data_IF_631038020109
#
_entry.id   IF_631038020109
#
_cell.length_a   1.000
_cell.length_b   1.000
_cell.length_c   1.000
_cell.angle_alpha   90.00
_cell.angle_beta   90.00
_cell.angle_gamma   90.00
#
_symmetry.space_group_name_H-M   'P 1'
#
loop_
_entity.id
_entity.type
_entity.pdbx_description
1 polymer ?
#
# COMPACT_ATOMS: atom_id res chain seq x y z
N UNK A 1 -11.26 -10.66 3.85
CA UNK A 1 -11.26 -11.83 5.16
C UNK A 1 -10.74 -12.53 4.13
N UNK A 2 -11.99 -13.54 3.22
CA UNK A 2 -11.95 -14.58 2.69
C UNK A 2 -10.92 -14.85 1.79
N UNK A 3 -10.32 -13.62 0.69
CA UNK A 3 -9.31 -14.28 -0.19
C UNK A 3 -8.24 -14.09 0.20
N UNK A 4 -8.08 -13.27 1.51
CA UNK A 4 -6.86 -13.74 1.94
C UNK A 4 -6.27 -14.89 2.57
N UNK A 5 -7.71 -15.36 3.54
CA UNK A 5 -7.70 -16.98 4.08
C UNK A 5 -7.20 -17.94 2.35
N UNK A 6 -7.95 -17.47 1.13
CA UNK A 6 -7.78 -18.66 0.47
C UNK A 6 -6.66 -18.52 -0.03
N UNK A 7 -5.60 -17.43 -0.27
CA UNK A 7 -4.46 -16.85 -0.64
C UNK A 7 -3.32 -17.80 0.36
N UNK A 8 -3.48 -17.80 1.53
CA UNK A 8 -2.82 -18.50 2.59
C UNK A 8 -2.86 -20.06 2.60
N UNK A 9 -4.20 -20.51 2.60
CA UNK A 9 -4.28 -21.82 2.13
C UNK A 9 -3.98 -22.50 0.83
N UNK A 10 -3.91 -21.64 -0.37
CA UNK A 10 -3.36 -21.73 -1.44
C UNK A 10 -1.89 -21.90 -1.27
N UNK A 11 -1.36 -20.86 -0.76
CA UNK A 11 -0.01 -21.11 -0.52
C UNK A 11 1.06 -21.67 0.09
N UNK A 12 0.00 -22.53 1.34
CA UNK A 12 0.75 -23.47 1.94
C UNK A 12 0.42 -25.12 1.26
N UNK A 13 -1.02 -25.29 0.53
CA UNK A 13 -0.23 -26.23 -0.44
C UNK A 13 0.12 -26.15 -1.57
N UNK A 14 0.89 -25.34 -2.25
CA UNK A 14 1.67 -24.50 -3.55
C UNK A 14 2.49 -24.37 -2.96
N UNK A 15 3.38 -24.58 -1.96
CA UNK A 15 4.95 -24.74 -0.83
C UNK A 15 4.86 -26.20 -1.53
N UNK A 16 4.45 -27.18 -1.19
CA UNK A 16 5.04 -28.71 -1.60
C UNK A 16 5.31 -28.63 -2.77
N UNK A 17 4.38 -28.43 -3.77
CA UNK A 17 4.41 -28.21 -5.24
C UNK A 17 5.91 -26.97 -5.39
N UNK A 18 5.81 -25.70 -5.02
CA UNK A 18 6.83 -25.42 -5.37
C UNK A 18 8.77 -25.78 -4.96
N UNK A 19 8.36 -26.63 -3.70
CA UNK A 19 9.50 -27.10 -3.49
C UNK A 19 10.07 -28.38 -4.32
N UNK A 20 8.83 -28.82 -4.80
CA UNK A 20 9.26 -29.85 -5.59
C UNK A 20 9.84 -29.98 -7.06
N UNK A 21 9.22 -28.38 -7.67
CA UNK A 21 9.50 -27.69 -8.71
C UNK A 21 10.99 -27.12 -8.64
N UNK A 22 11.08 -26.44 -7.30
CA UNK A 22 12.72 -26.05 -7.35
C UNK A 22 14.07 -27.05 -7.06
N UNK A 23 13.34 -28.64 -6.60
CA UNK A 23 14.31 -29.50 -6.45
C UNK A 23 14.35 -30.02 -7.49
N UNK A 24 13.54 -29.89 -8.66
CA UNK A 24 13.80 -30.41 -9.94
C UNK A 24 14.66 -30.03 -10.58
N UNK A 25 14.30 -28.52 -10.68
CA UNK A 25 15.12 -27.46 -11.46
C UNK A 25 16.18 -27.12 -11.16
N UNK A 26 16.93 -27.54 -9.91
CA UNK A 26 17.79 -26.99 -9.13
C UNK A 26 17.59 -25.58 -9.04
N UNK A 27 16.46 -24.90 -8.78
CA UNK A 27 16.40 -23.44 -9.26
C UNK A 27 16.87 -22.80 -7.70
N UNK A 28 17.80 -21.68 -7.97
CA UNK A 28 18.93 -21.18 -6.91
C UNK A 28 17.52 -20.29 -5.54
N UNK A 29 17.34 -20.57 -5.17
CA UNK A 29 16.11 -19.96 -4.36
C UNK A 29 16.79 -19.08 -3.57
N UNK A 30 17.85 -19.12 -3.15
CA UNK A 30 18.96 -17.92 -2.39
C UNK A 30 18.92 -16.55 -3.25
N UNK A 31 19.08 -16.74 -4.43
CA UNK A 31 19.54 -15.48 -5.39
C UNK A 31 18.26 -14.69 -5.10
N UNK A 32 19.03 -13.55 -4.93
CA UNK A 32 18.10 -12.02 -4.93
C UNK A 32 17.17 -12.64 -6.26
N UNK A 33 17.43 -12.57 -7.25
CA UNK A 33 16.51 -12.25 -8.58
C UNK A 33 15.26 -13.55 -8.00
N UNK A 34 15.68 -14.95 -7.47
CA UNK A 34 14.67 -15.81 -7.17
C UNK A 34 13.34 -14.53 -6.06
N UNK A 35 14.40 -14.18 -5.12
CA UNK A 35 13.32 -13.53 -3.72
C UNK A 35 12.79 -12.33 -4.64
N UNK A 36 12.69 -11.38 -5.49
CA UNK A 36 12.81 -10.45 -6.49
C UNK A 36 10.92 -11.12 -6.60
N UNK A 37 11.32 -12.25 -7.63
CA UNK A 37 10.37 -12.53 -8.77
C UNK A 37 9.19 -13.20 -7.35
N UNK A 38 9.58 -13.75 -6.11
CA UNK A 38 8.36 -14.17 -5.32
C UNK A 38 7.78 -12.70 -5.33
N UNK A 39 8.40 -11.87 -4.09
CA UNK A 39 8.18 -10.15 -3.97
C UNK A 39 7.30 -9.96 -5.22
N UNK A 40 7.30 -9.59 -6.34
CA UNK A 40 6.32 -9.07 -7.39
C UNK A 40 5.37 -9.84 -7.73
N UNK A 41 5.22 -11.28 -7.39
CA UNK A 41 4.45 -12.33 -7.64
C UNK A 41 3.06 -11.77 -6.61
N UNK A 42 3.95 -11.76 -5.22
CA UNK A 42 3.02 -11.47 -3.83
C UNK A 42 2.50 -9.98 -4.14
N UNK A 43 3.25 -8.67 -4.29
CA UNK A 43 2.36 -7.93 -4.64
C UNK A 43 0.99 -7.73 -5.60
N UNK A 44 2.06 -8.22 -6.94
CA UNK A 44 0.34 -8.26 -7.81
C UNK A 44 -0.86 -9.03 -7.00
N UNK A 45 -0.57 -10.04 -6.42
CA UNK A 45 -1.57 -11.15 -6.38
C UNK A 45 -2.43 -10.84 -4.90
N UNK A 46 -1.85 -9.82 -3.95
CA UNK A 46 -2.14 -8.80 -3.06
C UNK A 46 -2.87 -7.58 -3.95
N UNK A 47 -2.64 -6.97 -4.54
CA UNK A 47 -2.76 -5.63 -4.68
C UNK A 47 -4.26 -6.26 -6.26
N UNK A 48 -4.49 -7.30 -6.62
CA UNK A 48 -5.41 -7.95 -6.88
C UNK A 48 -6.64 -8.12 -6.60
N UNK A 49 -6.37 -8.73 -5.40
CA UNK A 49 -7.70 -9.04 -4.59
C UNK A 49 -7.83 -7.60 -3.75
N UNK A 50 -7.33 -6.59 -3.01
CA UNK A 50 -7.37 -5.48 -2.68
C UNK A 50 -8.59 -4.65 -4.17
N UNK A 51 -8.42 -4.95 -4.75
CA UNK A 51 -9.39 -4.20 -5.71
C UNK A 51 -10.89 -5.08 -6.01
N UNK A 52 -10.89 -6.26 -5.40
CA UNK A 52 -12.53 -6.60 -5.14
C UNK A 52 -13.01 -6.81 -3.74
N UNK A 53 -11.80 -6.29 -2.65
CA UNK A 53 -12.21 -5.70 -1.75
C UNK A 53 -12.75 -4.29 -1.77
N UNK A 54 -12.52 -3.29 -2.55
CA UNK A 54 -12.88 -1.80 -2.52
C UNK A 54 -14.18 -2.20 -3.65
N UNK A 55 -14.06 -2.39 -4.67
CA UNK A 55 -15.39 -2.30 -5.86
C UNK A 55 -16.58 -2.94 -4.80
N UNK A 56 -17.65 -1.85 -5.26
CA UNK A 56 -19.03 -1.87 -5.15
C UNK A 56 -19.56 -3.42 -5.85
N UNK A 57 -18.76 -4.06 -6.60
CA UNK A 57 -19.40 -5.21 -7.29
C UNK A 57 -18.54 -5.44 -7.82
N UNK A 58 -18.36 -7.57 -8.45
CA UNK A 58 -17.86 -8.36 -8.77
C UNK A 58 -17.56 -7.46 -10.22
N UNK A 59 -18.74 -7.40 -11.03
CA UNK A 59 -18.60 -6.77 -12.17
C UNK A 59 -17.90 -5.83 -12.36
N UNK A 60 -17.95 -4.39 -11.78
CA UNK A 60 -17.27 -3.69 -11.37
C UNK A 60 -15.41 -3.84 -10.89
N UNK A 61 -15.15 -4.59 -10.35
CA UNK A 61 -14.32 -5.09 -10.07
C UNK A 61 -13.02 -5.65 -11.45
N UNK A 62 -13.84 -6.26 -12.19
CA UNK A 62 -13.84 -7.18 -13.44
C UNK A 62 -13.38 -5.88 -14.14
N UNK A 63 -14.09 -4.94 -14.37
CA UNK A 63 -14.18 -4.08 -15.17
C UNK A 63 -12.53 -2.94 -14.98
N UNK A 64 -12.40 -2.98 -13.61
CA UNK A 64 -11.38 -1.99 -13.43
C UNK A 64 -9.65 -2.59 -13.58
N UNK A 65 -10.15 -3.92 -13.78
CA UNK A 65 -8.87 -4.50 -14.46
C UNK A 65 -9.01 -4.67 -15.68
N UNK A 66 -9.74 -5.11 -16.58
CA UNK A 66 -9.69 -4.62 -17.76
C UNK A 66 -9.19 -3.27 -18.34
N UNK A 67 -9.87 -2.17 -17.78
CA UNK A 67 -9.54 -0.65 -17.73
C UNK A 67 -7.87 -0.61 -17.40
N UNK A 68 -6.94 -1.45 -16.43
CA UNK A 68 -6.31 -1.14 -16.03
C UNK A 68 -5.25 -1.65 -17.38
N UNK A 69 -5.01 -2.45 -18.56
CA UNK A 69 -4.53 -3.02 -19.38
C UNK A 69 -5.19 -2.77 -20.98
N UNK A 70 -6.36 -1.69 -20.87
CA UNK A 70 -7.12 -1.68 -22.21
C UNK A 70 -6.99 0.26 -22.27
N UNK A 71 -6.86 0.98 -21.18
CA UNK A 71 -6.39 2.06 -21.18
C UNK A 71 -5.79 2.94 -20.41
N UNK A 72 -4.49 2.15 -20.83
CA UNK A 72 -2.75 2.82 -20.40
C UNK A 72 -2.70 4.02 -20.34
N UNK A 73 -3.08 4.92 -19.52
CA UNK A 73 -2.76 6.61 -19.48
C UNK A 73 -2.14 7.27 -18.77
N UNK A 74 -0.73 6.64 -19.01
CA UNK A 74 0.23 7.21 -18.19
C UNK A 74 0.42 8.95 -18.02
N UNK A 75 0.35 9.90 -19.20
CA UNK A 75 -0.20 11.02 -19.81
C UNK A 75 -0.98 11.65 -18.44
N UNK A 76 -1.76 11.51 -17.91
CA UNK A 76 -2.59 11.69 -16.75
C UNK A 76 -2.20 11.89 -15.57
N UNK A 77 -0.83 11.66 -15.48
CA UNK A 77 -0.14 11.95 -14.27
C UNK A 77 0.56 13.40 -14.55
N UNK A 78 0.85 13.98 -15.73
CA UNK A 78 1.48 14.52 -16.67
C UNK A 78 0.69 15.74 -16.65
N UNK A 79 -0.36 15.75 -17.54
CA UNK A 79 -1.48 16.40 -18.45
C UNK A 79 -2.66 17.75 -17.56
N UNK A 80 -2.02 17.64 -15.94
CA UNK A 80 -3.64 18.36 -15.10
C UNK A 80 -4.55 17.97 -14.72
N UNK A 81 -4.72 16.74 -15.58
CA UNK A 81 -5.73 15.76 -15.77
C UNK A 81 -6.12 15.06 -14.51
N UNK A 82 -5.19 14.96 -13.38
CA UNK A 82 -4.87 14.53 -12.37
C UNK A 82 -6.01 15.34 -10.87
N UNK A 83 -5.52 16.75 -11.59
CA UNK A 83 -6.41 18.06 -10.46
C UNK A 83 -8.13 17.39 -10.98
N UNK A 84 -8.64 16.70 -11.83
CA UNK A 84 -10.05 16.94 -12.31
C UNK A 84 -10.44 15.59 -11.87
N UNK A 85 -9.56 14.56 -11.08
CA UNK A 85 -10.04 13.43 -9.74
C UNK A 85 -11.07 13.76 -8.57
N UNK A 86 -11.62 15.18 -8.65
CA UNK A 86 -11.87 15.89 -7.71
C UNK A 86 -11.00 16.45 -6.00
N UNK A 87 -9.76 16.37 -6.36
CA UNK A 87 -9.30 16.40 -5.34
C UNK A 87 -8.36 18.15 -5.77
N UNK A 88 -8.05 19.36 -4.91
CA UNK A 88 -7.67 20.56 -5.42
C UNK A 88 -6.11 19.96 -5.62
N UNK A 89 -5.29 21.14 -5.61
CA UNK A 89 -4.34 20.86 -6.26
C UNK A 89 -3.32 20.95 -5.12
N UNK A 90 -3.70 21.40 -4.52
CA UNK A 90 -2.90 21.61 -2.70
C UNK A 90 -2.73 20.05 -2.23
N UNK A 91 -4.40 19.14 -2.26
CA UNK A 91 -4.84 18.27 -1.84
C UNK A 91 -3.84 16.97 -2.51
N UNK A 92 -3.49 17.43 -3.36
CA UNK A 92 -2.30 16.17 -4.24
C UNK A 92 -1.06 16.52 -3.65
N UNK A 93 -0.81 17.88 -3.47
CA UNK A 93 0.64 17.75 -3.16
C UNK A 93 0.91 17.64 -2.00
N UNK A 94 -0.01 17.77 -0.97
CA UNK A 94 0.20 16.91 0.44
C UNK A 94 0.26 16.13 0.18
N UNK A 95 -0.78 14.85 -0.41
CA UNK A 95 -0.09 13.45 -0.75
C UNK A 95 0.72 12.89 -0.92
N UNK A 96 1.28 13.65 -1.85
CA UNK A 96 2.74 13.27 -2.66
C UNK A 96 3.77 13.44 -1.37
N UNK A 97 3.53 14.63 -0.56
CA UNK A 97 4.38 14.90 0.68
C UNK A 97 3.94 13.26 1.87
N UNK A 98 2.67 13.43 2.22
CA UNK A 98 2.24 12.46 2.85
C UNK A 98 2.96 10.98 2.63
N UNK A 99 2.95 10.50 1.53
CA UNK A 99 3.38 9.24 0.34
C UNK A 99 4.43 9.15 0.61
N UNK A 100 5.73 10.37 0.80
CA UNK A 100 7.15 10.65 0.60
C UNK A 100 7.58 10.09 2.07
N UNK A 101 6.78 10.78 3.10
CA UNK A 101 7.38 10.74 4.06
C UNK A 101 6.84 9.20 4.86
N UNK A 102 5.95 8.80 4.43
CA UNK A 102 5.23 7.06 4.71
C UNK A 102 6.55 6.56 4.14
N UNK A 103 7.01 6.46 2.78
CA UNK A 103 8.30 5.66 2.28
C UNK A 103 9.58 5.71 2.85
N UNK A 104 9.91 7.03 3.48
CA UNK A 104 11.04 7.57 4.37
C UNK A 104 11.25 6.60 5.29
N UNK A 105 10.20 6.75 6.32
CA UNK A 105 9.53 6.09 7.86
C UNK A 105 9.96 4.31 7.68
N UNK A 106 9.02 3.96 6.34
CA UNK A 106 9.31 2.54 6.14
C UNK A 106 10.60 1.93 5.92
N UNK A 107 11.44 2.88 5.13
CA UNK A 107 13.00 2.78 4.45
C UNK A 107 13.69 2.71 5.95
N UNK A 108 13.55 3.95 6.66
CA UNK A 108 13.94 3.75 8.16
C UNK A 108 14.10 2.51 8.92
N UNK A 109 12.53 1.85 9.52
CA UNK A 109 12.18 1.15 9.83
C UNK A 109 12.62 -0.09 9.59
N UNK A 110 12.79 -0.50 7.74
CA UNK A 110 13.33 -1.51 7.33
C UNK A 110 14.98 -1.91 7.28
N UNK A 111 15.53 -0.87 7.52
CA UNK A 111 17.18 -0.50 7.26
C UNK A 111 17.81 -0.54 8.97
N UNK A 112 16.81 -0.08 9.94
CA UNK A 112 17.24 -0.19 11.38
C UNK A 112 16.55 -1.57 11.86
N UNK A 113 15.72 -1.98 11.30
CA UNK A 113 14.64 -3.04 11.71
C UNK A 113 14.46 -2.87 13.29
N UNK A 114 13.96 -1.42 13.60
CA UNK A 114 13.31 -1.17 15.01
C UNK A 114 11.90 -0.18 14.33
N UNK A 115 10.94 -0.59 15.35
CA UNK A 115 10.07 -0.04 15.27
C UNK A 115 9.96 1.77 15.58
N UNK A 116 9.34 2.45 14.94
CA UNK A 116 9.54 3.79 15.15
C UNK A 116 9.41 4.29 16.33
N UNK A 117 8.65 3.50 17.75
CA UNK A 117 8.74 4.39 18.98
C UNK A 117 9.94 3.99 19.74
N UNK A 118 10.78 2.99 19.57
CA UNK A 118 12.34 2.24 20.10
C UNK A 118 13.00 3.73 19.08
N UNK A 119 12.92 4.17 17.75
CA UNK A 119 14.03 5.01 17.11
C UNK A 119 13.22 6.14 17.74
N UNK A 120 12.28 6.64 18.08
CA UNK A 120 12.65 7.68 18.92
C UNK A 120 12.70 7.97 19.96
N UNK A 121 12.69 6.75 21.00
CA UNK A 121 13.15 6.84 22.46
C UNK A 121 14.77 7.14 22.06
N UNK A 122 15.46 6.63 21.72
CA UNK A 122 16.69 7.08 21.14
C UNK A 122 17.53 7.96 20.78
N UNK A 123 16.22 8.78 20.34
CA UNK A 123 16.69 10.55 19.97
C UNK A 123 16.64 11.60 21.57
N UNK A 124 17.14 12.69 20.97
CA UNK A 124 16.98 13.74 21.88
C UNK A 124 15.31 13.97 22.53
N UNK A 125 14.97 14.94 23.20
CA UNK A 125 13.54 14.75 23.91
C UNK A 125 13.25 15.67 23.04
N UNK A 126 13.79 16.67 22.49
CA UNK A 126 13.29 17.78 21.75
C UNK A 126 12.98 17.65 20.62
N UNK A 127 14.01 16.55 19.71
CA UNK A 127 13.39 15.98 18.72
C UNK A 127 12.09 14.89 18.19
N UNK A 128 11.52 14.12 19.65
CA UNK A 128 10.82 13.29 19.72
C UNK A 128 9.99 14.45 20.12
N UNK A 129 9.65 15.18 21.01
CA UNK A 129 8.10 15.88 21.03
C UNK A 129 7.83 16.87 19.58
N UNK A 130 9.18 17.58 19.12
CA UNK A 130 9.02 18.24 17.71
C UNK A 130 7.71 17.28 16.56
N UNK A 131 8.21 16.00 17.07
CA UNK A 131 7.76 15.17 15.63
C UNK A 131 5.72 15.03 16.26
N UNK A 132 5.93 14.79 17.71
CA UNK A 132 4.89 14.24 18.10
C UNK A 132 3.71 15.66 17.46
N UNK A 133 4.52 16.73 17.76
CA UNK A 133 3.48 18.19 18.03
C UNK A 133 3.16 18.48 16.35
N UNK A 134 4.36 17.94 15.15
CA UNK A 134 4.35 17.96 14.15
C UNK A 134 3.21 17.06 13.29
N UNK A 135 3.21 15.77 13.73
CA UNK A 135 1.98 15.03 13.46
C UNK A 135 0.79 15.33 14.16
N UNK A 136 0.51 15.86 15.03
CA UNK A 136 -0.65 16.22 16.34
C UNK A 136 -1.38 17.23 15.16
N UNK A 137 -0.35 18.39 15.52
CA UNK A 137 -0.89 19.70 13.94
C UNK A 137 -1.42 19.30 12.86
N UNK A 138 -0.17 18.48 12.01
CA UNK A 138 -0.82 17.79 10.83
C UNK A 138 -2.03 17.06 10.42
N UNK A 139 -2.21 16.71 11.65
CA UNK A 139 -3.81 15.75 11.67
C UNK A 139 -4.92 17.01 12.01
N UNK A 140 -4.61 17.98 12.63
CA UNK A 140 -5.77 18.95 13.23
C UNK A 140 -5.64 19.86 11.82
N UNK A 141 -4.43 20.32 11.61
CA UNK A 141 -4.83 21.18 10.56
C UNK A 141 -5.37 20.48 9.20
N UNK A 142 -4.64 19.43 8.42
CA UNK A 142 -5.15 18.48 7.11
C UNK A 142 -6.16 18.02 7.39
N UNK A 143 -6.50 17.60 8.89
CA UNK A 143 -7.68 16.69 8.71
C UNK A 143 -9.39 17.71 8.39
N UNK A 144 -9.82 16.36 7.56
CA UNK A 144 -10.85 16.87 7.40
C UNK A 144 -12.17 16.82 7.90
N UNK A 145 -12.56 17.74 8.59
CA UNK A 145 -13.85 17.96 9.21
C UNK A 145 -15.35 19.00 9.17
N UNK A 146 -15.65 18.22 8.58
CA UNK A 146 -17.13 19.02 8.03
C UNK A 146 -18.55 17.79 8.16
N UNK A 147 -20.03 18.38 7.89
CA UNK A 147 -20.82 17.65 7.96
C UNK A 147 -21.27 17.34 6.67
N UNK A 148 -21.04 17.43 5.59
CA UNK A 148 -20.74 17.04 4.09
C UNK A 148 -19.79 15.46 3.88
N UNK A 149 -18.60 15.50 5.26
CA UNK A 149 -17.64 14.26 5.10
C UNK A 149 -18.68 13.25 6.13
N UNK A 150 -19.87 12.67 5.37
CA UNK A 150 -20.16 11.57 6.54
C UNK A 150 -19.03 10.65 6.83
N UNK A 151 -18.78 10.57 8.29
CA UNK A 151 -17.48 10.45 8.80
C UNK A 151 -17.00 8.94 7.90
N UNK A 152 -16.30 9.00 6.86
CA UNK A 152 -15.88 7.91 6.01
C UNK A 152 -15.50 6.77 6.99
N UNK A 153 -16.65 5.74 6.84
CA UNK A 153 -16.80 4.66 7.26
C UNK A 153 -15.26 4.14 6.99
N UNK A 154 -14.32 4.11 8.05
CA UNK A 154 -13.06 3.05 7.61
C UNK A 154 -13.29 2.08 6.42
N UNK A 155 -12.45 2.21 5.73
CA UNK A 155 -12.26 0.49 4.59
C UNK A 155 -12.98 -0.48 5.06
N UNK A 156 -12.49 -0.91 6.66
CA UNK A 156 -12.90 -1.78 6.70
C UNK A 156 -14.42 -2.07 8.04
N UNK A 157 -15.16 -1.09 7.93
CA UNK A 157 -16.22 -0.99 8.24
C UNK A 157 -17.45 -1.52 7.36
N UNK A 158 -16.92 -1.35 6.27
CA UNK A 158 -17.93 -1.74 4.57
C UNK A 158 -18.13 -3.45 4.63
N UNK A 159 -17.81 -3.94 6.09
CA UNK A 159 -18.10 -5.36 5.88
C UNK A 159 -18.89 -5.87 7.28
#
# INVERSE_FOLDING_TARGET
>A
GGVHGLYQIIGQETRCIKDKINNKIHTKTECASYKLMQLIITFFLVDFAWIFFRADSIGDATKYIFRIFTKLNLWVLCDGSLYNIGLNQQEIHLLIIAVIMLVIVDYIRYKKNQRLDIFLSGQCIWFRWLVIFFLLFSTIIFGVYGPEFDSSQFIYFQF
#
